data_IF_036927323516
#
_entry.id   IF_036927323516
#
_cell.length_a   1.000
_cell.length_b   1.000
_cell.length_c   1.000
_cell.angle_alpha   90.00
_cell.angle_beta   90.00
_cell.angle_gamma   90.00
#
_symmetry.space_group_name_H-M   'P 1'
#
loop_
_entity.id
_entity.type
_entity.pdbx_description
1 polymer ?
#
# COMPACT_ATOMS: atom_id res chain seq x y z
N UNK A 1 -40.31 32.65 19.52
CA UNK A 1 -41.42 31.77 20.36
C UNK A 1 -41.79 30.96 19.87
N UNK A 2 -42.21 29.63 20.08
CA UNK A 2 -42.07 28.75 21.76
C UNK A 2 -41.33 27.52 21.68
N UNK A 3 -40.74 27.18 23.16
CA UNK A 3 -40.33 26.05 23.33
C UNK A 3 -41.17 24.97 23.45
N UNK A 4 -41.23 23.34 22.83
CA UNK A 4 -41.70 22.28 23.68
C UNK A 4 -40.67 21.10 23.19
N UNK A 5 -39.85 21.24 24.94
CA UNK A 5 -39.11 19.80 25.09
C UNK A 5 -40.26 18.96 25.63
N UNK A 6 -39.98 17.97 26.10
CA UNK A 6 -40.02 16.83 27.01
C UNK A 6 -38.76 16.75 27.33
N UNK A 7 -39.32 16.75 28.79
CA UNK A 7 -38.03 16.41 29.85
C UNK A 7 -37.79 14.99 30.32
N UNK A 8 -36.40 14.17 29.94
CA UNK A 8 -36.23 13.30 31.07
C UNK A 8 -36.77 12.91 32.38
N UNK A 9 -37.08 12.14 32.80
CA UNK A 9 -37.21 11.24 34.65
C UNK A 9 -36.12 11.02 34.54
N UNK A 10 -35.44 11.08 35.89
CA UNK A 10 -34.04 10.43 36.25
C UNK A 10 -33.35 9.56 36.11
N UNK A 11 -32.42 8.92 35.87
CA UNK A 11 -31.54 8.00 35.95
C UNK A 11 -30.18 8.20 35.64
N UNK A 12 -29.03 8.75 36.42
CA UNK A 12 -27.96 8.95 36.84
C UNK A 12 -26.82 8.89 35.18
N UNK A 13 -26.63 10.12 34.52
CA UNK A 13 -25.54 10.53 34.33
C UNK A 13 -24.91 9.36 32.65
N UNK A 14 -24.39 10.68 31.86
CA UNK A 14 -23.33 10.18 30.54
C UNK A 14 -23.97 9.79 29.41
N UNK A 15 -24.95 10.21 28.94
CA UNK A 15 -25.20 10.32 27.67
C UNK A 15 -24.41 9.30 26.45
N UNK A 16 -25.39 8.27 26.26
CA UNK A 16 -25.86 8.50 24.75
C UNK A 16 -25.05 8.30 23.11
N UNK A 17 -24.99 7.04 22.99
CA UNK A 17 -24.03 6.70 21.95
C UNK A 17 -24.89 6.87 20.92
N UNK A 18 -24.85 7.34 19.93
CA UNK A 18 -25.82 7.44 18.52
C UNK A 18 -25.15 6.19 17.31
N UNK A 19 -26.16 4.99 17.57
CA UNK A 19 -26.11 3.93 16.73
C UNK A 19 -26.11 4.15 15.22
N UNK A 20 -25.24 4.69 14.50
CA UNK A 20 -24.94 3.85 13.18
C UNK A 20 -24.24 3.00 12.92
N UNK A 21 -25.21 1.82 13.05
CA UNK A 21 -24.60 0.42 12.71
C UNK A 21 -23.59 0.34 11.65
N UNK A 22 -21.99 0.75 11.50
CA UNK A 22 -21.46 0.22 10.72
C UNK A 22 -20.30 -1.16 10.79
N UNK A 23 -20.45 -2.13 10.18
CA UNK A 23 -20.35 -3.32 10.91
C UNK A 23 -19.00 -3.53 11.07
N UNK A 24 -17.97 -2.70 11.71
CA UNK A 24 -16.72 -3.32 11.89
C UNK A 24 -15.66 -2.29 12.80
N UNK A 25 -16.90 -2.34 14.46
CA UNK A 25 -15.93 -1.47 15.49
C UNK A 25 -16.35 0.29 16.08
N UNK A 26 -16.07 0.63 16.52
CA UNK A 26 -16.65 1.78 17.64
C UNK A 26 -15.37 2.66 17.28
N UNK A 27 -14.94 3.89 16.86
CA UNK A 27 -14.15 4.96 17.11
C UNK A 27 -14.73 5.66 18.83
N UNK A 28 -13.77 6.04 19.84
CA UNK A 28 -14.01 6.45 20.57
C UNK A 28 -13.26 7.84 20.95
N UNK A 29 -13.18 9.44 21.10
CA UNK A 29 -12.96 10.01 21.13
C UNK A 29 -12.69 10.66 22.63
N UNK A 30 -11.63 11.14 23.18
CA UNK A 30 -11.46 11.31 24.40
C UNK A 30 -11.64 12.84 24.38
N UNK A 31 -12.92 13.36 24.84
CA UNK A 31 -13.09 14.78 24.83
C UNK A 31 -12.51 15.79 25.79
N UNK A 32 -11.62 15.39 26.30
CA UNK A 32 -10.38 16.00 27.27
C UNK A 32 -9.03 16.12 26.43
N UNK A 33 -8.51 15.35 25.85
CA UNK A 33 -7.59 15.32 24.98
C UNK A 33 -7.22 15.14 23.63
N UNK A 34 -8.40 15.04 23.07
CA UNK A 34 -8.41 14.67 21.40
C UNK A 34 -7.96 12.85 21.38
N UNK A 35 -7.71 12.18 21.86
CA UNK A 35 -6.83 11.24 21.70
C UNK A 35 -8.23 10.06 21.23
N UNK A 36 -7.62 9.80 19.96
CA UNK A 36 -8.81 8.94 19.23
C UNK A 36 -8.30 7.38 19.30
N UNK A 37 -9.15 6.48 20.19
CA UNK A 37 -8.84 4.71 20.11
C UNK A 37 -10.16 3.99 19.67
N UNK A 38 -9.81 3.21 18.82
CA UNK A 38 -10.79 2.25 17.75
C UNK A 38 -10.53 0.84 18.33
N UNK A 39 -11.88 0.39 19.07
CA UNK A 39 -12.47 -0.31 19.92
C UNK A 39 -12.92 -1.83 19.02
N UNK A 40 -13.10 -2.86 19.20
CA UNK A 40 -13.65 -3.84 18.54
C UNK A 40 -14.54 -4.04 19.59
N UNK A 41 -15.83 -3.75 19.11
CA UNK A 41 -16.57 -4.32 19.55
C UNK A 41 -16.92 -5.95 19.93
N UNK A 42 -17.45 -6.54 20.88
CA UNK A 42 -17.46 -8.11 21.10
C UNK A 42 -18.99 -8.20 20.92
N UNK A 43 -19.35 -9.37 19.71
CA UNK A 43 -20.73 -9.73 19.75
C UNK A 43 -21.45 -10.27 20.99
N UNK A 44 -22.63 -10.24 21.02
CA UNK A 44 -23.80 -11.44 21.94
C UNK A 44 -23.32 -13.30 22.46
N UNK A 45 -22.94 -13.49 21.32
CA UNK A 45 -22.32 -15.17 21.10
C UNK A 45 -21.23 -15.13 22.40
N UNK A 46 -20.39 -14.51 23.23
CA UNK A 46 -19.77 -15.15 23.73
C UNK A 46 -20.03 -15.70 25.02
N UNK A 47 -21.40 -15.32 25.66
CA UNK A 47 -21.80 -15.29 26.83
C UNK A 47 -23.27 -16.17 27.40
N UNK A 48 -22.53 -17.40 26.68
CA UNK A 48 -23.09 -18.89 27.25
C UNK A 48 -22.35 -20.55 27.66
N UNK A 49 -21.22 -20.19 28.47
CA UNK A 49 -20.95 -20.56 29.08
C UNK A 49 -19.78 -20.63 30.23
N UNK A 50 -20.15 -19.94 31.26
CA UNK A 50 -19.43 -19.72 32.39
C UNK A 50 -20.78 -19.70 34.08
N UNK A 51 -20.91 -20.99 34.35
CA UNK A 51 -20.97 -21.03 35.98
C UNK A 51 -20.36 -22.40 36.70
N UNK A 52 -19.72 -21.94 37.46
CA UNK A 52 -19.04 -23.54 38.28
C UNK A 52 -19.85 -24.27 38.55
N UNK A 53 -19.46 -25.48 39.56
CA UNK A 53 -18.28 -25.26 40.30
C UNK A 53 -18.15 -26.66 40.98
N UNK A 54 -17.27 -27.37 40.76
CA UNK A 54 -16.41 -28.58 41.75
C UNK A 54 -17.53 -29.83 42.20
N UNK A 55 -17.19 -30.98 42.54
CA UNK A 55 -16.01 -31.53 42.92
C UNK A 55 -15.25 -32.48 41.72
N UNK A 56 -14.89 -33.83 41.27
CA UNK A 56 -14.39 -34.57 42.83
C UNK A 56 -13.32 -35.48 42.08
N UNK A 57 -12.60 -36.13 43.12
CA UNK A 57 -11.82 -37.52 42.57
C UNK A 57 -12.68 -39.06 42.75
N UNK A 58 -12.44 -39.51 41.16
CA UNK A 58 -11.99 -41.15 41.85
C UNK A 58 -11.38 -41.08 40.36
N UNK A 59 -10.43 -42.52 40.35
CA UNK A 59 -9.46 -42.91 39.16
C UNK A 59 -9.56 -44.47 38.51
N UNK A 60 -9.57 -44.88 37.92
CA UNK A 60 -9.39 -46.41 37.21
C UNK A 60 -8.38 -46.10 36.21
N UNK A 61 -7.46 -47.30 36.15
CA UNK A 61 -6.89 -47.48 35.24
C UNK A 61 -7.11 -48.48 33.85
N UNK A 62 -6.87 -48.28 33.25
CA UNK A 62 -6.67 -49.90 32.10
C UNK A 62 -6.46 -49.75 30.68
N UNK A 63 -5.43 -50.52 30.23
CA UNK A 63 -5.35 -50.61 29.07
C UNK A 63 -5.86 -50.06 27.46
N UNK A 64 -5.27 -49.55 26.46
CA UNK A 64 -4.99 -50.50 24.98
C UNK A 64 -4.46 -49.99 24.23
N UNK A 65 -3.43 -50.91 23.69
CA UNK A 65 -2.61 -50.72 23.03
C UNK A 65 -2.47 -50.39 21.47
N UNK A 66 -1.41 -49.63 20.87
CA UNK A 66 -0.59 -49.26 19.78
C UNK A 66 -1.58 -49.53 18.74
N UNK A 67 -1.72 -48.31 17.74
CA UNK A 67 -0.90 -48.50 16.57
C UNK A 67 -0.46 -47.17 15.80
N UNK A 68 0.45 -47.52 15.22
CA UNK A 68 1.50 -46.63 14.25
C UNK A 68 1.12 -45.81 12.91
N UNK A 69 0.10 -45.06 13.00
CA UNK A 69 0.11 -44.67 10.98
C UNK A 69 0.61 -43.27 11.02
N UNK A 70 1.90 -43.36 10.23
CA UNK A 70 2.38 -41.81 10.46
C UNK A 70 1.30 -40.88 9.45
N UNK A 71 0.96 -39.91 10.37
CA UNK A 71 0.23 -38.98 9.15
C UNK A 71 1.06 -38.33 8.29
N UNK A 72 0.83 -37.83 7.44
CA UNK A 72 1.93 -37.62 6.40
C UNK A 72 1.35 -36.44 6.54
N UNK A 73 2.43 -35.01 7.42
CA UNK A 73 1.73 -33.98 6.61
C UNK A 73 2.11 -33.44 5.63
N UNK A 74 1.58 -33.19 4.48
CA UNK A 74 1.39 -32.75 3.33
C UNK A 74 1.27 -31.50 3.14
N UNK A 75 2.19 -30.57 2.83
CA UNK A 75 2.36 -28.96 3.03
C UNK A 75 0.89 -28.55 2.03
N UNK A 76 0.11 -27.13 2.30
CA UNK A 76 -1.05 -26.86 1.44
C UNK A 76 -0.70 -26.74 -0.06
N UNK A 77 -0.69 -27.42 -1.14
CA UNK A 77 -0.82 -27.27 -2.32
C UNK A 77 -1.35 -25.96 -2.97
N UNK A 78 -0.54 -25.04 -2.98
CA UNK A 78 -1.12 -23.58 -4.12
C UNK A 78 -2.06 -24.12 -4.81
N UNK A 79 -2.76 -24.22 -4.59
CA UNK A 79 -4.13 -24.10 -6.25
C UNK A 79 -3.80 -23.02 -7.38
N UNK A 80 -3.08 -23.40 -8.59
CA UNK A 80 -2.76 -21.82 -8.77
C UNK A 80 -4.04 -21.70 -9.20
N UNK A 81 -4.62 -20.44 -9.65
CA UNK A 81 -5.52 -20.00 -10.36
C UNK A 81 -5.34 -20.01 -11.52
N UNK A 82 -6.48 -20.74 -12.13
CA UNK A 82 -6.10 -20.85 -13.82
C UNK A 82 -6.29 -19.41 -14.48
N UNK A 83 -5.52 -19.11 -14.78
CA UNK A 83 -5.92 -17.57 -15.69
C UNK A 83 -5.13 -16.38 -14.69
N UNK A 84 -4.49 -16.72 -14.13
CA UNK A 84 -3.54 -15.77 -13.21
C UNK A 84 -2.62 -15.31 -13.98
N UNK A 85 -2.68 -13.75 -13.76
CA UNK A 85 -1.45 -13.16 -14.61
C UNK A 85 0.20 -13.22 -14.47
N UNK A 86 0.25 -13.69 -12.28
CA UNK A 86 1.31 -13.98 -12.36
C UNK A 86 1.56 -15.52 -12.09
N UNK A 87 1.24 -16.43 -13.05
CA UNK A 87 1.78 -17.12 -12.64
C UNK A 87 2.71 -17.67 -12.80
N UNK A 88 3.74 -18.23 -12.09
CA UNK A 88 5.51 -18.69 -12.23
C UNK A 88 5.66 -19.28 -13.07
N UNK A 89 4.70 -20.23 -14.35
CA UNK A 89 5.06 -20.62 -15.45
C UNK A 89 5.45 -19.27 -16.21
N UNK A 90 5.14 -18.03 -16.14
CA UNK A 90 5.06 -17.29 -16.81
C UNK A 90 6.55 -16.38 -16.58
N UNK A 91 7.13 -16.74 -15.50
CA UNK A 91 8.62 -16.22 -15.63
C UNK A 91 9.56 -17.14 -16.53
N UNK A 92 8.97 -18.08 -16.99
CA UNK A 92 9.73 -19.04 -18.09
C UNK A 92 9.24 -19.27 -19.23
N UNK A 93 8.19 -18.77 -19.33
CA UNK A 93 7.02 -19.05 -21.29
C UNK A 93 6.73 -17.97 -21.60
N UNK A 94 7.24 -16.66 -20.48
CA UNK A 94 6.70 -14.95 -20.95
C UNK A 94 7.50 -14.48 -20.21
N UNK A 95 8.99 -14.52 -20.29
CA UNK A 95 10.08 -13.35 -18.97
C UNK A 95 9.63 -12.31 -19.39
N UNK A 96 9.59 -11.34 -21.07
CA UNK A 96 10.04 -10.46 -21.29
C UNK A 96 8.67 -9.89 -21.97
N UNK A 97 7.10 -9.23 -21.36
CA UNK A 97 6.03 -9.05 -22.05
C UNK A 97 5.94 -7.79 -23.08
N UNK A 98 5.46 -7.81 -23.58
CA UNK A 98 5.18 -6.32 -24.32
C UNK A 98 4.34 -6.00 -23.49
N UNK A 99 4.62 -4.51 -23.42
CA UNK A 99 3.80 -3.38 -22.75
C UNK A 99 2.21 -3.02 -23.33
N UNK A 100 2.05 -3.24 -24.94
CA UNK A 100 1.49 -2.61 -25.22
C UNK A 100 -0.09 -3.27 -24.95
N UNK A 101 0.31 -4.65 -25.54
CA UNK A 101 -0.08 -6.40 -25.62
C UNK A 101 -0.69 -6.22 -24.07
N UNK A 102 0.06 -6.18 -22.82
CA UNK A 102 -0.47 -6.34 -21.38
C UNK A 102 -1.45 -5.56 -21.20
N UNK A 103 -1.35 -4.04 -21.60
CA UNK A 103 -2.13 -2.77 -21.31
C UNK A 103 -3.48 -3.02 -22.40
N UNK A 104 -3.59 -4.06 -23.56
CA UNK A 104 -4.64 -3.85 -24.30
C UNK A 104 -5.47 -5.20 -23.37
N UNK A 105 -5.20 -5.98 -23.03
CA UNK A 105 -5.33 -7.12 -22.62
C UNK A 105 -6.19 -6.61 -20.94
N UNK A 106 -5.42 -6.17 -20.61
CA UNK A 106 -5.44 -5.60 -18.58
C UNK A 106 -6.94 -4.39 -18.61
N UNK A 107 -6.86 -3.64 -19.77
CA UNK A 107 -7.90 -2.61 -19.91
C UNK A 107 -9.06 -3.70 -20.27
N UNK A 108 -8.87 -4.20 -21.09
CA UNK A 108 -10.29 -5.21 -21.12
C UNK A 108 -10.87 -5.92 -20.06
N UNK A 109 -9.82 -6.81 -19.62
CA UNK A 109 -9.65 -7.47 -18.52
C UNK A 109 -10.28 -7.13 -17.12
N UNK A 110 -9.62 -5.85 -16.49
CA UNK A 110 -10.10 -5.24 -15.69
C UNK A 110 -10.71 -4.07 -15.48
N UNK A 111 -10.62 -3.03 -16.49
CA UNK A 111 -10.38 -2.18 -16.48
C UNK A 111 -11.76 -1.89 -17.52
N UNK A 112 -12.74 -2.47 -18.09
CA UNK A 112 -13.84 -2.63 -18.98
C UNK A 112 -13.84 -1.70 -20.04
N UNK A 113 -12.81 -1.85 -20.81
CA UNK A 113 -12.36 -1.31 -22.01
C UNK A 113 -12.17 0.81 -21.43
N UNK A 114 -12.31 1.06 -21.09
CA UNK A 114 -12.19 2.65 -20.18
C UNK A 114 -10.93 3.56 -20.31
N UNK A 115 -9.83 2.63 -20.30
CA UNK A 115 -8.41 3.22 -20.35
C UNK A 115 -8.53 3.82 -21.86
N UNK A 116 -8.64 2.38 -22.54
CA UNK A 116 -8.12 3.41 -24.43
C UNK A 116 -9.16 4.13 -24.48
N UNK A 117 -10.53 4.10 -24.01
CA UNK A 117 -11.62 4.47 -24.43
C UNK A 117 -11.45 5.99 -24.11
N UNK A 118 -11.02 6.80 -23.32
CA UNK A 118 -10.56 7.93 -22.33
C UNK A 118 -9.04 8.41 -22.82
N UNK A 119 -8.22 7.52 -24.19
CA UNK A 119 -6.80 7.69 -24.82
C UNK A 119 -5.73 7.72 -24.18
N UNK A 120 -5.71 7.20 -22.51
CA UNK A 120 -4.80 6.61 -22.05
C UNK A 120 -3.66 5.95 -22.80
N UNK A 121 -2.17 5.95 -22.46
CA UNK A 121 -1.64 5.55 -23.45
C UNK A 121 -0.42 4.63 -22.28
N UNK A 122 0.47 4.01 -22.80
CA UNK A 122 1.35 3.49 -22.05
C UNK A 122 2.52 3.10 -22.79
N UNK A 123 4.04 3.73 -21.66
CA UNK A 123 5.43 3.57 -22.43
C UNK A 123 6.80 3.22 -21.48
N UNK A 124 7.32 2.73 -21.89
CA UNK A 124 8.68 2.48 -21.45
C UNK A 124 9.50 3.26 -21.19
N UNK A 125 9.87 4.47 -20.24
CA UNK A 125 11.04 5.10 -19.72
C UNK A 125 12.43 4.76 -19.59
N UNK A 126 12.99 5.38 -20.24
CA UNK A 126 14.58 5.47 -19.70
C UNK A 126 15.22 6.00 -18.90
N UNK A 127 14.54 7.07 -18.68
CA UNK A 127 14.96 8.13 -17.69
C UNK A 127 13.92 8.02 -16.14
N UNK A 128 12.89 7.66 -16.25
CA UNK A 128 12.45 7.01 -14.70
C UNK A 128 13.21 6.28 -14.14
N UNK A 129 14.02 6.28 -12.72
CA UNK A 129 14.47 5.72 -11.69
C UNK A 129 14.49 6.38 -10.29
N UNK A 130 13.05 7.15 -10.38
CA UNK A 130 13.17 7.05 -8.22
C UNK A 130 11.74 6.55 -8.18
N UNK A 131 11.13 5.95 -9.26
CA UNK A 131 9.83 5.01 -9.03
C UNK A 131 9.82 3.84 -10.06
N UNK A 132 9.24 2.94 -10.20
CA UNK A 132 9.04 1.97 -10.84
C UNK A 132 8.12 2.03 -12.15
N UNK A 133 6.90 2.71 -11.37
CA UNK A 133 5.30 3.46 -12.45
C UNK A 133 5.40 5.01 -12.30
N UNK A 134 5.01 5.55 -13.45
CA UNK A 134 4.04 6.82 -13.05
C UNK A 134 3.31 7.39 -13.83
N UNK A 135 2.00 7.01 -13.48
CA UNK A 135 1.21 7.86 -14.08
C UNK A 135 0.83 9.49 -14.29
N UNK A 136 0.87 10.63 -15.37
CA UNK A 136 0.66 11.53 -14.79
C UNK A 136 -0.46 11.82 -15.25
N UNK A 137 -1.12 13.27 -14.50
CA UNK A 137 -2.08 14.23 -14.74
C UNK A 137 -2.06 14.63 -16.03
N UNK A 138 -1.48 14.43 -17.01
CA UNK A 138 -1.59 15.39 -18.70
C UNK A 138 -3.24 14.53 -18.44
N UNK A 139 -3.95 15.58 -19.69
CA UNK A 139 -4.76 14.70 -20.59
C UNK A 139 -4.93 14.66 -21.69
N UNK A 140 -5.13 13.25 -22.19
CA UNK A 140 -5.39 11.93 -22.07
C UNK A 140 -4.15 11.49 -20.95
N UNK A 141 -4.34 10.86 -19.52
CA UNK A 141 -3.18 10.35 -19.32
C UNK A 141 -1.93 9.44 -20.05
N UNK A 142 -0.63 9.33 -19.24
CA UNK A 142 0.20 8.76 -19.68
C UNK A 142 0.72 8.03 -18.42
N UNK A 143 0.56 6.74 -18.57
CA UNK A 143 1.57 5.37 -17.92
C UNK A 143 2.94 5.31 -18.37
N UNK A 144 3.94 5.66 -17.28
CA UNK A 144 5.15 5.20 -18.01
C UNK A 144 5.82 4.14 -16.94
N UNK A 145 6.37 3.36 -16.98
CA UNK A 145 7.57 2.74 -16.66
C UNK A 145 8.60 2.24 -16.70
N UNK A 146 9.11 1.96 -15.31
CA UNK A 146 10.81 2.49 -15.40
C UNK A 146 11.32 0.86 -16.40
N UNK A 147 12.26 1.25 -17.43
CA UNK A 147 12.88 -0.11 -17.85
C UNK A 147 14.27 0.05 -17.37
N UNK A 148 14.87 1.03 -16.89
CA UNK A 148 16.20 0.90 -16.07
C UNK A 148 15.85 0.16 -14.32
N UNK A 149 14.73 0.57 -14.22
CA UNK A 149 14.66 -0.56 -12.72
C UNK A 149 13.72 -1.97 -12.72
N UNK A 150 13.20 -1.89 -13.89
CA UNK A 150 12.28 -3.43 -13.91
C UNK A 150 12.67 -4.15 -14.74
N UNK A 151 14.13 -3.69 -15.57
CA UNK A 151 14.14 -4.59 -16.89
C UNK A 151 15.21 -5.77 -16.34
N UNK A 152 15.71 -6.03 -14.72
CA UNK A 152 16.40 -7.04 -14.55
C UNK A 152 15.69 -7.84 -13.24
N UNK A 153 14.09 -7.53 -13.17
CA UNK A 153 13.42 -7.95 -12.45
C UNK A 153 12.46 -9.14 -12.96
N UNK A 154 12.03 -9.93 -12.00
CA UNK A 154 10.82 -10.71 -12.81
C UNK A 154 9.64 -10.20 -13.57
N UNK A 155 9.27 -10.79 -14.31
CA UNK A 155 7.66 -10.63 -14.92
C UNK A 155 6.65 -10.36 -14.09
N UNK A 156 5.89 -10.52 -13.35
CA UNK A 156 5.47 -10.22 -11.82
C UNK A 156 5.58 -8.66 -11.73
N UNK A 157 6.99 -8.54 -11.76
CA UNK A 157 6.72 -6.69 -11.23
C UNK A 157 6.82 -5.81 -11.95
N UNK A 158 6.55 -5.95 -13.12
CA UNK A 158 6.33 -5.59 -14.49
C UNK A 158 4.71 -5.58 -14.91
N UNK A 159 4.11 -6.67 -14.36
CA UNK A 159 2.65 -6.17 -14.56
C UNK A 159 2.13 -6.09 -13.28
N UNK A 160 2.38 -6.02 -11.98
CA UNK A 160 1.94 -5.25 -10.69
C UNK A 160 2.24 -3.72 -10.75
N UNK A 161 3.86 -3.68 -11.26
CA UNK A 161 3.26 -1.91 -11.73
C UNK A 161 2.31 -1.15 -12.89
N UNK A 162 2.57 -2.27 -13.45
CA UNK A 162 1.52 -1.41 -14.59
C UNK A 162 -0.28 -1.92 -14.03
N UNK A 163 -0.22 -2.68 -13.51
CA UNK A 163 -1.29 -2.49 -12.82
C UNK A 163 -1.97 -1.44 -11.71
N UNK A 164 -1.09 -1.19 -10.85
CA UNK A 164 -1.18 -0.16 -9.96
C UNK A 164 -1.48 1.06 -10.91
N UNK A 165 -0.39 1.47 -11.61
CA UNK A 165 -0.51 2.61 -12.68
C UNK A 165 -1.84 2.68 -13.24
N UNK A 166 -2.62 1.03 -13.97
CA UNK A 166 -4.19 1.32 -14.61
C UNK A 166 -5.19 1.92 -13.28
N UNK A 167 -4.86 1.26 -12.38
CA UNK A 167 -5.65 1.81 -11.44
C UNK A 167 -6.20 3.85 -10.99
N UNK A 168 -4.64 3.99 -11.22
CA UNK A 168 -4.37 5.66 -11.20
C UNK A 168 -4.87 6.23 -12.04
N UNK A 169 -4.73 5.70 -13.45
CA UNK A 169 -5.36 6.35 -14.94
C UNK A 169 -6.83 6.51 -15.00
N UNK A 170 -7.26 5.03 -14.26
CA UNK A 170 -8.63 4.33 -14.16
C UNK A 170 -9.38 5.75 -13.06
N UNK A 171 -8.86 5.70 -12.03
CA UNK A 171 -9.67 7.15 -11.35
C UNK A 171 -9.66 8.22 -11.98
N UNK A 172 -8.96 8.26 -12.10
CA UNK A 172 -8.35 9.69 -13.05
C UNK A 172 -9.40 9.80 -14.52
N UNK A 173 -9.74 9.39 -15.17
CA UNK A 173 -10.16 9.12 -16.45
C UNK A 173 -12.08 8.80 -16.47
N UNK A 174 -11.96 7.85 -15.30
CA UNK A 174 -13.93 7.29 -15.08
C UNK A 174 -14.52 8.61 -14.43
N UNK A 175 -16.00 9.32 -14.65
CA UNK A 175 -16.45 9.61 -13.99
C UNK A 175 -16.99 9.03 -12.77
N UNK A 176 -16.77 9.99 -11.36
CA UNK A 176 -17.17 9.96 -9.88
C UNK A 176 -16.16 8.91 -9.74
N UNK A 177 -14.81 8.17 -10.02
CA UNK A 177 -14.24 7.16 -9.24
C UNK A 177 -12.97 8.27 -9.23
N UNK A 178 -12.77 9.83 -9.63
CA UNK A 178 -11.80 10.19 -8.87
C UNK A 178 -11.45 10.32 -7.14
N UNK A 179 -10.45 10.53 -6.51
CA UNK A 179 -9.96 11.20 -5.53
C UNK A 179 -9.16 11.56 -5.14
N UNK A 180 -9.18 12.34 -3.85
CA UNK A 180 -7.95 13.41 -3.77
C UNK A 180 -6.72 12.41 -3.15
N UNK A 181 -6.98 11.57 -2.39
CA UNK A 181 -5.73 10.80 -2.27
C UNK A 181 -5.65 9.66 -2.81
N UNK A 182 -4.10 9.61 -3.52
CA UNK A 182 -3.48 8.86 -4.04
C UNK A 182 -3.81 7.52 -4.33
N UNK A 183 -3.67 7.05 -3.09
CA UNK A 183 -4.22 5.55 -2.51
C UNK A 183 -5.54 5.67 -1.79
N UNK A 184 -6.41 6.39 -2.20
CA UNK A 184 -7.63 6.40 -1.18
C UNK A 184 -8.66 5.10 -1.15
N UNK A 185 -9.72 5.10 -0.38
CA UNK A 185 -10.47 3.94 -0.72
C UNK A 185 -10.74 3.44 -1.71
N UNK A 186 -11.12 4.50 -2.97
CA UNK A 186 -11.47 4.10 -4.14
C UNK A 186 -10.31 2.90 -4.96
N UNK A 187 -8.98 3.52 -4.53
CA UNK A 187 -7.78 2.71 -5.18
C UNK A 187 -8.07 1.56 -4.23
N UNK A 188 -7.98 1.09 -3.05
CA UNK A 188 -7.67 -0.03 -2.42
C UNK A 188 -8.69 -1.16 -3.08
N UNK A 189 -10.18 -0.50 -3.02
CA UNK A 189 -11.65 -1.55 -4.07
C UNK A 189 -11.24 -1.41 -5.33
N UNK A 190 -10.34 -1.01 -5.69
CA UNK A 190 -9.78 -1.34 -6.89
C UNK A 190 -8.54 -2.49 -7.10
N UNK A 191 -7.86 -2.15 -6.19
CA UNK A 191 -7.10 -3.35 -6.04
C UNK A 191 -6.84 -4.40 -5.78
N UNK A 192 -8.06 -4.72 -4.39
CA UNK A 192 -8.62 -5.89 -3.88
C UNK A 192 -9.66 -6.55 -4.91
N UNK A 193 -10.23 -5.45 -5.88
CA UNK A 193 -11.23 -6.58 -6.83
C UNK A 193 -9.92 -6.80 -8.09
N UNK A 194 -8.57 -6.39 -8.37
CA UNK A 194 -7.66 -6.54 -9.37
C UNK A 194 -7.22 -8.07 -9.10
N UNK A 195 -6.56 -8.34 -7.47
CA UNK A 195 -5.84 -9.48 -6.63
C UNK A 195 -6.81 -10.29 -7.27
N UNK A 196 -8.23 -10.02 -6.73
CA UNK A 196 -9.08 -11.58 -7.11
C UNK A 196 -8.91 -12.01 -8.20
N UNK A 197 -9.31 -11.43 -9.36
CA UNK A 197 -8.86 -11.27 -10.74
C UNK A 197 -7.85 -12.00 -11.27
N UNK A 198 -7.25 -11.29 -10.78
CA UNK A 198 -5.64 -11.80 -11.46
C UNK A 198 -4.69 -12.49 -10.84
N UNK A 199 -4.78 -13.01 -9.48
CA UNK A 199 -4.02 -13.81 -8.37
C UNK A 199 -2.80 -12.73 -8.63
N UNK A 200 -2.54 -11.21 -8.14
CA UNK A 200 -1.83 -10.09 -7.86
C UNK A 200 -1.70 -10.35 -6.43
N UNK A 201 -0.73 -10.06 -5.53
CA UNK A 201 -0.45 -9.42 -4.58
C UNK A 201 -0.02 -7.68 -4.67
N UNK A 202 -0.91 -6.81 -5.52
CA UNK A 202 -0.53 -5.44 -5.35
C UNK A 202 -0.66 -4.84 -4.11
N UNK A 203 0.49 -3.88 -4.22
CA UNK A 203 0.93 -3.05 -2.85
C UNK A 203 0.98 -1.40 -3.38
N UNK A 204 0.80 -0.52 -2.46
CA UNK A 204 0.38 0.93 -2.25
C UNK A 204 2.22 1.48 -2.73
N UNK A 205 3.19 0.66 -1.45
CA UNK A 205 4.54 0.34 -1.69
C UNK A 205 4.92 0.06 -2.51
N UNK A 206 6.12 0.32 -3.08
CA UNK A 206 6.95 0.02 -4.13
C UNK A 206 8.28 -0.68 -3.90
N UNK A 207 9.03 -1.63 -3.46
CA UNK A 207 9.82 -2.47 -3.12
C UNK A 207 11.31 -2.89 -3.92
N UNK A 208 11.36 -1.83 -4.43
CA UNK A 208 12.93 -1.75 -5.13
C UNK A 208 13.63 -0.67 -4.86
N UNK A 209 14.17 -0.61 -3.55
CA UNK A 209 14.98 0.05 -2.31
C UNK A 209 16.55 0.28 -3.56
N UNK A 210 16.77 -0.87 -3.53
CA UNK A 210 18.36 -1.18 -4.13
C UNK A 210 18.41 -0.82 -5.60
N UNK A 211 17.56 -1.15 -6.43
CA UNK A 211 17.69 -0.27 -7.93
C UNK A 211 17.31 0.96 -8.14
N UNK A 212 16.67 1.64 -7.05
CA UNK A 212 16.56 2.99 -6.84
C UNK A 212 17.69 3.94 -6.47
N UNK A 213 18.39 3.33 -5.18
CA UNK A 213 19.64 3.61 -4.68
C UNK A 213 21.06 3.53 -5.49
N UNK A 214 21.12 2.41 -6.15
CA UNK A 214 22.15 2.54 -7.51
C UNK A 214 21.96 3.35 -8.64
N UNK A 215 21.10 4.25 -8.73
CA UNK A 215 20.76 4.99 -9.88
C UNK A 215 20.62 6.76 -9.45
N UNK A 216 20.46 6.85 -8.13
CA UNK A 216 19.77 8.39 -7.28
C UNK A 216 20.13 8.76 -6.33
N UNK A 217 20.36 10.03 -6.43
CA UNK A 217 20.94 10.93 -5.89
C UNK A 217 20.35 11.34 -4.06
N UNK A 218 20.62 10.87 -3.12
CA UNK A 218 19.53 11.41 -1.84
C UNK A 218 19.97 12.76 -1.14
N UNK A 219 19.35 13.48 -0.76
CA UNK A 219 19.72 14.60 -0.67
C UNK A 219 18.69 14.94 1.08
N UNK A 220 19.43 14.98 2.09
CA UNK A 220 18.94 15.25 3.78
C UNK A 220 18.70 16.92 3.96
N UNK A 221 17.71 17.55 4.15
CA UNK A 221 17.62 18.77 5.00
C UNK A 221 17.99 19.11 5.75
N UNK A 222 19.41 19.66 6.40
CA UNK A 222 19.64 19.87 7.79
C UNK A 222 19.35 21.11 8.94
N UNK A 223 17.71 21.18 8.88
CA UNK A 223 16.73 21.97 9.68
C UNK A 223 16.44 20.51 9.84
N UNK A 224 14.99 21.34 11.06
CA UNK A 224 14.38 20.61 11.75
C UNK A 224 13.80 19.33 11.33
N UNK A 225 13.54 19.16 10.23
CA UNK A 225 11.88 18.34 9.07
C UNK A 225 13.08 17.42 9.14
N UNK A 226 14.27 17.12 9.02
CA UNK A 226 15.36 16.45 8.40
C UNK A 226 15.13 15.54 7.14
N UNK A 227 13.79 16.07 6.15
CA UNK A 227 13.21 15.18 5.26
C UNK A 227 14.34 15.04 4.01
N UNK A 228 14.34 13.97 3.69
CA UNK A 228 15.17 13.25 2.51
C UNK A 228 14.36 13.53 1.02
N UNK A 229 15.21 13.63 0.47
CA UNK A 229 14.73 13.72 -1.16
C UNK A 229 15.30 12.65 -2.36
N UNK A 230 15.03 12.34 -2.88
CA UNK A 230 15.97 11.40 -4.07
C UNK A 230 15.60 12.20 -5.54
N UNK A 231 16.69 12.00 -6.18
CA UNK A 231 16.94 12.83 -7.38
C UNK A 231 17.48 11.70 -8.52
N UNK A 232 16.72 11.57 -9.70
CA UNK A 232 17.35 10.92 -11.07
C UNK A 232 18.78 11.34 -11.61
N UNK A 233 19.28 12.43 -10.82
CA UNK A 233 20.66 13.93 -11.49
C UNK A 233 20.92 14.31 -10.30
N UNK A 234 22.18 14.86 -10.49
CA UNK A 234 22.99 15.15 -9.37
C UNK A 234 22.30 16.96 -9.80
N UNK A 235 21.54 17.37 -8.53
CA UNK A 235 20.80 18.80 -8.44
C UNK A 235 20.17 18.44 -7.06
N UNK A 236 20.67 19.65 -6.15
CA UNK A 236 19.75 19.58 -5.07
C UNK A 236 18.59 19.93 -5.33
N UNK A 237 17.38 19.83 -4.26
CA UNK A 237 16.59 20.34 -3.87
C UNK A 237 16.42 21.80 -3.95
N UNK A 238 15.67 22.99 -4.60
CA UNK A 238 15.82 23.90 -5.38
C UNK A 238 13.95 24.91 -5.23
N UNK A 239 14.30 26.30 -5.42
CA UNK A 239 12.58 27.07 -5.70
C UNK A 239 12.76 26.24 -6.81
N UNK A 240 12.97 25.44 -7.93
CA UNK A 240 12.50 25.34 -8.90
C UNK A 240 11.45 23.96 -8.83
N UNK A 241 11.06 23.24 -7.18
CA UNK A 241 10.18 22.61 -6.91
C UNK A 241 9.17 23.51 -6.23
N UNK A 242 8.24 22.91 -6.56
CA UNK A 242 6.66 23.45 -5.90
C UNK A 242 6.72 24.01 -4.80
N UNK A 243 6.96 22.81 -3.56
CA UNK A 243 6.83 22.54 -2.44
C UNK A 243 8.22 23.38 -1.35
N UNK A 244 9.30 24.24 -2.25
CA UNK A 244 10.35 25.23 -1.78
C UNK A 244 9.96 26.07 -0.96
N UNK A 245 8.83 26.82 -1.28
CA UNK A 245 8.65 28.07 -0.75
C UNK A 245 8.37 28.02 0.79
N UNK A 246 7.16 26.79 0.90
CA UNK A 246 6.55 26.42 2.04
C UNK A 246 7.81 25.53 2.63
N UNK A 247 9.05 24.72 2.12
CA UNK A 247 9.92 24.64 3.05
C UNK A 247 10.82 25.45 3.59
N UNK A 248 10.87 26.26 2.61
CA UNK A 248 11.95 27.49 3.23
C UNK A 248 11.26 28.65 4.35
N UNK A 249 9.71 28.70 4.07
CA UNK A 249 8.86 29.19 5.58
C UNK A 249 9.04 28.47 6.63
N UNK A 250 8.87 27.10 6.51
CA UNK A 250 8.41 26.62 7.92
C UNK A 250 10.02 25.67 7.95
N UNK A 251 11.07 25.39 7.36
CA UNK A 251 11.78 24.96 7.81
C UNK A 251 12.99 25.67 7.64
N UNK A 252 13.59 25.96 6.66
CA UNK A 252 14.96 26.92 5.92
C UNK A 252 16.18 26.69 5.92
N UNK A 253 15.68 24.44 6.39
CA UNK A 253 17.48 24.43 6.07
C UNK A 253 17.78 24.09 4.48
N UNK A 254 18.88 23.40 4.50
CA UNK A 254 19.68 23.82 3.51
C UNK A 254 20.08 21.77 3.30
N UNK A 255 19.75 21.86 2.11
CA UNK A 255 19.92 19.98 1.85
C UNK A 255 21.49 19.63 1.25
N UNK A 256 21.78 18.59 1.95
CA UNK A 256 22.96 18.81 1.74
C UNK A 256 23.05 16.63 1.30
N UNK A 257 23.91 16.39 0.29
CA UNK A 257 23.92 15.01 -0.53
C UNK A 257 24.71 14.05 0.77
N UNK A 258 23.18 13.32 0.76
CA UNK A 258 23.95 11.96 1.52
C UNK A 258 24.08 10.49 1.09
N UNK A 259 23.61 10.42 -0.06
CA UNK A 259 24.37 9.37 -1.18
C UNK A 259 24.29 10.08 -2.35
N UNK A 260 25.23 8.69 -2.84
CA UNK A 260 25.83 9.86 -4.15
C UNK A 260 26.31 8.28 -5.37
N UNK A 261 25.30 7.45 -5.99
CA UNK A 261 25.45 6.88 -7.06
C UNK A 261 26.91 6.50 -7.64
N UNK A 262 27.41 7.63 -8.35
CA UNK A 262 29.01 7.31 -9.27
C UNK A 262 30.04 7.29 -7.68
N UNK A 263 29.67 7.24 -6.73
CA UNK A 263 31.18 6.84 -5.82
C UNK A 263 31.17 5.60 -5.61
N UNK A 264 32.35 5.02 -6.20
CA UNK A 264 32.82 3.48 -5.80
C UNK A 264 33.15 3.63 -4.31
N UNK A 265 31.99 2.77 -3.49
CA UNK A 265 32.07 2.82 -1.83
C UNK A 265 33.79 1.93 -2.16
N UNK A 266 34.67 2.79 -1.52
CA UNK A 266 36.24 1.98 -1.11
C UNK A 266 35.94 1.01 0.38
N UNK A 267 34.87 0.03 0.08
CA UNK A 267 34.89 -0.99 1.25
C UNK A 267 33.59 -0.93 1.65
N UNK A 268 32.71 -2.24 1.91
CA UNK A 268 31.65 -2.34 1.89
C UNK A 268 30.47 -2.19 3.19
N UNK A 269 29.82 -1.51 3.00
CA UNK A 269 28.68 -1.02 4.08
C UNK A 269 27.87 -2.15 4.60
N UNK A 270 27.84 -2.98 5.69
CA UNK A 270 26.56 -3.76 6.40
C UNK A 270 25.15 -3.07 6.35
N UNK A 271 24.20 -3.99 6.22
CA UNK A 271 23.16 -3.22 6.16
C UNK A 271 22.48 -3.15 7.16
N UNK A 272 22.30 -1.72 7.62
CA UNK A 272 21.50 -0.88 9.06
C UNK A 272 19.84 -1.03 8.64
N UNK A 273 19.37 -1.83 8.91
CA UNK A 273 17.65 -2.31 8.50
C UNK A 273 17.29 -0.84 9.50
N UNK A 274 17.80 0.08 10.60
CA UNK A 274 16.66 0.78 11.32
C UNK A 274 16.57 1.83 10.83
N UNK A 275 17.50 2.59 9.14
CA UNK A 275 17.25 3.59 8.79
C UNK A 275 16.32 3.98 7.80
N UNK A 276 15.66 2.14 7.24
CA UNK A 276 14.74 2.73 6.07
C UNK A 276 13.14 2.83 6.31
N UNK A 277 12.47 2.75 7.54
CA UNK A 277 11.29 2.96 7.94
C UNK A 277 10.72 4.45 7.86
N UNK A 278 11.70 5.15 8.81
CA UNK A 278 11.83 6.58 9.22
C UNK A 278 11.18 7.57 7.25
N UNK A 279 12.14 6.39 6.46
CA UNK A 279 12.44 7.25 5.16
C UNK A 279 11.00 7.27 4.46
N UNK A 280 10.18 6.14 4.54
CA UNK A 280 8.79 6.09 4.15
C UNK A 280 7.86 7.27 4.31
N UNK A 281 7.95 7.80 5.88
CA UNK A 281 7.13 8.74 6.66
C UNK A 281 7.35 9.79 5.78
N UNK A 282 8.65 10.34 5.42
CA UNK A 282 8.95 12.09 4.81
C UNK A 282 9.63 12.34 3.79
N UNK A 283 8.85 11.46 2.71
CA UNK A 283 8.78 11.99 1.46
C UNK A 283 7.86 13.22 1.37
N UNK A 284 8.19 13.89 -0.19
CA UNK A 284 7.52 14.84 -0.54
C UNK A 284 6.46 14.18 -1.69
N UNK A 285 5.09 14.11 -1.46
CA UNK A 285 4.23 13.96 -2.63
C UNK A 285 4.71 14.88 -3.93
N UNK A 286 5.43 15.79 -4.04
CA UNK A 286 5.98 16.61 -5.11
C UNK A 286 7.23 16.45 -5.14
N UNK A 287 7.88 15.19 -5.20
CA UNK A 287 9.35 15.06 -5.38
C UNK A 287 9.22 14.83 -7.19
N UNK A 288 9.23 15.81 -8.00
CA UNK A 288 9.07 16.12 -9.32
C UNK A 288 10.16 16.88 -9.28
#
# INVERSE_FOLDING_TARGET
>A
MSKKGHACLHGTATDKICCCCLNSGCLIECSKCGHKEFKKCHTPSDVQKKKGSKTSNAGAKQSAAENKTKLKFESPKTAGKKGSVVDPELEFTDPNPDLQELFIEYDKKFFYGALRKHNVTVAWSKRLKVSVGNCRDDYPPIIQLSEPLLKLRPRKDTVETLLHEMIHAYLAVVPGQYEEEEHGPKFHKQMERIDRLAGTNLTVDHDFHDEVDHYSYFWECSGKCKKQIVSAVFRPPSSANVWWNDHQKNCGGKFKLIHDPKKKTGKNPEPKSEVLQDYQQNRCPYAL
#
